data_IF_925122513366
#
_entry.id   IF_925122513366
#
_cell.length_a   1.000
_cell.length_b   1.000
_cell.length_c   1.000
_cell.angle_alpha   90.00
_cell.angle_beta   90.00
_cell.angle_gamma   90.00
#
_symmetry.space_group_name_H-M   'P 1'
#
loop_
_entity.id
_entity.type
_entity.pdbx_description
1 polymer ?
#
# COMPACT_ATOMS: atom_id res chain seq x y z
N UNK A 1 40.10 13.11 -74.95
CA UNK A 1 40.52 11.45 -74.50
C UNK A 1 40.93 11.38 -73.00
N UNK A 2 40.19 11.35 -72.14
CA UNK A 2 40.20 10.64 -70.75
C UNK A 2 41.44 10.29 -70.32
N UNK A 3 41.53 10.54 -69.20
CA UNK A 3 40.82 9.47 -68.26
C UNK A 3 41.40 10.73 -66.83
N UNK A 4 39.91 10.91 -65.96
CA UNK A 4 39.73 11.23 -64.54
C UNK A 4 39.72 10.17 -63.53
N UNK A 5 40.43 9.97 -62.51
CA UNK A 5 40.85 8.67 -62.24
C UNK A 5 39.99 8.55 -60.32
N UNK A 6 38.95 8.48 -60.79
CA UNK A 6 37.80 8.29 -59.53
C UNK A 6 38.63 7.20 -58.40
N UNK A 7 38.71 7.65 -57.30
CA UNK A 7 38.60 6.81 -56.18
C UNK A 7 37.64 6.74 -55.37
N UNK A 8 36.93 5.26 -55.64
CA UNK A 8 35.75 5.34 -54.63
C UNK A 8 36.50 4.37 -53.29
N UNK A 9 36.27 5.41 -52.54
CA UNK A 9 36.48 4.86 -51.04
C UNK A 9 35.51 3.93 -50.48
N UNK A 10 35.74 2.85 -50.38
CA UNK A 10 34.48 1.78 -49.91
C UNK A 10 35.02 1.83 -48.54
N UNK A 11 33.94 2.55 -47.51
CA UNK A 11 33.59 2.53 -46.37
C UNK A 11 33.17 1.00 -45.90
N UNK A 12 33.47 0.12 -45.08
CA UNK A 12 33.26 -0.69 -44.64
C UNK A 12 32.47 -0.82 -43.43
N UNK A 13 31.31 -0.81 -42.95
CA UNK A 13 30.94 -0.21 -41.96
C UNK A 13 30.87 -1.73 -41.23
N UNK A 14 31.28 -1.82 -40.33
CA UNK A 14 31.46 -2.83 -39.22
C UNK A 14 30.25 -3.20 -38.78
N UNK A 15 29.05 -4.00 -38.49
CA UNK A 15 28.25 -4.00 -37.22
C UNK A 15 28.63 -4.63 -36.21
N UNK A 16 28.71 -3.11 -35.37
CA UNK A 16 29.35 -3.73 -33.68
C UNK A 16 28.07 -4.25 -33.53
N UNK A 17 27.54 -5.63 -33.28
CA UNK A 17 26.94 -6.66 -32.40
C UNK A 17 26.85 -6.28 -30.71
N UNK A 18 26.78 -5.34 -30.30
CA UNK A 18 26.81 -5.00 -28.69
C UNK A 18 25.93 -6.45 -28.49
N UNK A 19 26.32 -7.55 -28.23
CA UNK A 19 25.89 -8.29 -27.25
C UNK A 19 25.82 -8.28 -25.51
N UNK A 20 25.91 -7.06 -25.24
CA UNK A 20 25.46 -7.12 -24.04
C UNK A 20 24.20 -8.25 -23.26
N UNK A 21 25.09 -9.46 -22.45
CA UNK A 21 24.48 -10.74 -21.61
C UNK A 21 24.01 -9.34 -20.68
N UNK A 22 22.95 -8.72 -20.75
CA UNK A 22 21.96 -8.37 -19.39
C UNK A 22 21.51 -9.72 -18.53
N UNK A 23 21.90 -9.41 -17.52
CA UNK A 23 21.25 -10.68 -16.26
C UNK A 23 20.18 -10.50 -15.83
N UNK A 24 19.09 -11.05 -16.01
CA UNK A 24 17.93 -10.79 -15.69
C UNK A 24 18.16 -10.70 -14.26
N UNK A 25 16.99 -9.90 -13.68
CA UNK A 25 16.81 -9.22 -12.31
C UNK A 25 15.74 -9.58 -11.99
N UNK A 26 15.45 -10.61 -12.36
CA UNK A 26 14.06 -11.21 -12.09
C UNK A 26 13.82 -12.17 -10.79
N UNK A 27 12.71 -11.85 -9.90
CA UNK A 27 13.13 -12.73 -8.65
C UNK A 27 12.84 -14.33 -9.27
N UNK A 28 13.51 -14.98 -8.86
CA UNK A 28 13.77 -16.66 -8.75
C UNK A 28 13.78 -17.52 -7.49
N UNK A 29 12.99 -17.47 -7.14
CA UNK A 29 12.68 -18.21 -5.64
C UNK A 29 13.09 -19.57 -5.64
N UNK A 30 13.68 -19.47 -4.90
CA UNK A 30 14.73 -21.35 -4.74
C UNK A 30 12.97 -21.98 -3.95
N UNK A 31 13.04 -22.76 -4.57
CA UNK A 31 12.12 -24.34 -4.15
C UNK A 31 11.59 -24.32 -2.69
N UNK A 32 13.18 -24.51 -2.01
CA UNK A 32 13.48 -24.78 -0.44
C UNK A 32 12.96 -23.31 0.00
N UNK A 33 12.51 -22.61 -0.47
CA UNK A 33 12.80 -20.73 0.30
C UNK A 33 11.46 -21.02 1.19
N UNK A 34 11.79 -20.15 2.44
CA UNK A 34 11.15 -20.39 3.90
C UNK A 34 9.84 -19.39 2.96
N UNK A 35 9.04 -19.76 3.68
CA UNK A 35 7.91 -18.81 3.18
C UNK A 35 7.25 -17.66 3.88
N UNK A 36 6.66 -16.53 3.90
CA UNK A 36 5.60 -15.98 5.32
C UNK A 36 4.24 -17.02 4.51
N UNK A 37 3.92 -16.89 5.38
CA UNK A 37 2.21 -17.42 5.43
C UNK A 37 1.55 -16.49 6.05
N UNK A 38 0.92 -15.77 5.16
CA UNK A 38 -0.29 -14.70 5.12
C UNK A 38 -1.75 -14.62 5.37
N UNK A 39 -2.24 -14.68 6.06
CA UNK A 39 -3.82 -14.75 6.15
C UNK A 39 -4.71 -13.81 6.26
N UNK A 40 -5.76 -13.57 6.05
CA UNK A 40 -6.48 -12.03 6.93
C UNK A 40 -8.08 -12.67 6.27
N UNK A 41 -8.50 -12.25 7.46
CA UNK A 41 -10.88 -12.72 7.65
C UNK A 41 -10.87 -10.73 6.83
N UNK A 42 -11.43 -10.84 5.57
CA UNK A 42 -12.02 -10.11 4.71
C UNK A 42 -13.58 -9.60 5.18
N UNK A 43 -14.44 -8.96 5.56
CA UNK A 43 -15.50 -8.54 5.53
C UNK A 43 -16.47 -8.43 4.15
N UNK A 44 -17.27 -9.07 3.65
CA UNK A 44 -18.36 -8.77 2.45
C UNK A 44 -17.98 -7.99 2.01
N UNK A 45 -18.40 -6.61 2.19
CA UNK A 45 -18.53 -4.92 1.99
C UNK A 45 -17.18 -5.13 1.86
N UNK A 46 -16.08 -4.99 2.12
CA UNK A 46 -14.35 -5.00 1.65
C UNK A 46 -13.72 -5.73 0.21
N UNK A 47 -13.11 -5.47 -0.28
CA UNK A 47 -12.09 -6.27 -1.13
C UNK A 47 -10.75 -6.52 -0.11
N UNK A 48 -10.23 -7.20 -0.25
CA UNK A 48 -7.82 -7.14 -0.34
C UNK A 48 -7.83 -7.04 -2.25
N UNK A 49 -6.90 -6.40 -2.22
CA UNK A 49 -5.98 -6.29 -3.28
C UNK A 49 -5.00 -7.45 -2.70
N UNK A 50 -4.01 -7.67 -4.26
CA UNK A 50 -3.30 -8.43 -4.12
C UNK A 50 -2.67 -7.94 -3.25
N UNK A 51 -1.72 -9.03 -2.75
CA UNK A 51 -0.63 -8.76 -1.68
C UNK A 51 0.67 -8.19 -2.40
N UNK A 52 1.29 -7.02 -1.91
CA UNK A 52 2.65 -6.45 -2.55
C UNK A 52 3.78 -6.89 -1.66
N UNK A 53 5.05 -7.55 -2.27
CA UNK A 53 5.94 -7.82 -1.56
C UNK A 53 6.88 -6.35 -2.36
N UNK A 54 7.99 -6.31 -1.64
CA UNK A 54 9.03 -5.69 -1.59
C UNK A 54 10.37 -6.39 -1.72
N UNK A 55 11.29 -6.94 -2.39
CA UNK A 55 12.32 -7.15 -2.17
C UNK A 55 13.41 -6.19 -2.31
N UNK A 56 14.94 -6.68 -1.87
CA UNK A 56 16.10 -5.56 -1.83
C UNK A 56 16.80 -6.65 -2.50
N UNK A 57 18.48 -5.70 -2.69
CA UNK A 57 19.32 -6.65 -3.18
C UNK A 57 20.27 -5.59 -3.23
N UNK A 58 21.78 -6.51 -2.21
CA UNK A 58 22.88 -5.59 -2.34
C UNK A 58 23.63 -5.76 -3.39
N UNK A 59 23.57 -7.43 -3.94
CA UNK A 59 24.26 -6.98 -5.03
C UNK A 59 23.72 -6.57 -6.17
N UNK A 60 22.74 -6.61 -6.50
CA UNK A 60 21.99 -5.58 -7.81
C UNK A 60 21.44 -4.35 -7.13
N UNK A 61 22.76 -3.54 -7.40
CA UNK A 61 22.22 -1.71 -6.61
C UNK A 61 22.03 -0.76 -7.67
N UNK A 62 21.12 0.24 -7.46
CA UNK A 62 20.76 1.25 -8.51
C UNK A 62 21.50 2.45 -7.80
N UNK A 63 21.85 2.87 -9.13
CA UNK A 63 22.26 4.20 -8.98
C UNK A 63 21.93 5.37 -8.89
N UNK A 64 21.88 6.53 -7.64
CA UNK A 64 21.20 7.38 -7.38
C UNK A 64 22.33 9.00 -7.27
N UNK A 65 21.50 10.04 -7.51
CA UNK A 65 21.97 11.53 -7.55
C UNK A 65 21.85 11.93 -6.12
N UNK A 66 22.77 12.60 -5.45
CA UNK A 66 22.54 13.56 -4.50
C UNK A 66 22.24 14.83 -5.01
N UNK A 67 21.94 15.57 -4.07
CA UNK A 67 21.93 17.28 -4.27
C UNK A 67 22.99 17.81 -4.49
N UNK A 68 23.85 17.02 -4.66
CA UNK A 68 24.92 18.28 -4.74
C UNK A 68 25.93 17.28 -6.47
N UNK A 69 24.89 16.62 -6.83
CA UNK A 69 25.00 16.12 -8.31
C UNK A 69 26.34 14.97 -8.31
N UNK A 70 26.85 14.61 -6.86
CA UNK A 70 27.68 13.26 -6.63
C UNK A 70 26.69 11.63 -7.46
N UNK A 71 27.10 10.87 -7.72
CA UNK A 71 27.00 9.35 -7.74
C UNK A 71 26.32 9.10 -7.18
N UNK A 72 25.93 8.21 -6.11
CA UNK A 72 26.11 6.80 -4.75
C UNK A 72 24.93 5.64 -5.08
N UNK A 73 25.65 4.45 -4.88
CA UNK A 73 24.96 3.58 -4.83
C UNK A 73 23.72 2.98 -4.18
N UNK A 74 22.56 2.36 -3.75
CA UNK A 74 21.75 2.17 -3.09
C UNK A 74 21.73 0.27 -3.28
N UNK A 75 20.79 0.11 -2.69
CA UNK A 75 20.89 -1.43 -2.61
C UNK A 75 19.41 -1.39 -3.75
N UNK A 76 19.74 -2.31 -4.61
CA UNK A 76 18.19 -2.25 -5.53
C UNK A 76 17.22 -3.07 -4.85
N UNK A 77 15.91 -2.84 -5.67
CA UNK A 77 14.92 -3.08 -5.23
C UNK A 77 14.02 -3.49 -6.31
N UNK A 78 13.00 -4.99 -6.30
CA UNK A 78 12.04 -5.63 -7.29
C UNK A 78 10.98 -5.45 -6.14
N UNK A 79 9.64 -5.01 -6.98
CA UNK A 79 8.20 -5.86 -6.47
C UNK A 79 7.43 -6.48 -7.00
N UNK A 80 6.99 -7.31 -6.25
CA UNK A 80 5.73 -8.21 -6.72
C UNK A 80 4.53 -8.60 -6.42
N UNK A 81 3.78 -8.88 -6.59
CA UNK A 81 2.24 -8.84 -6.48
C UNK A 81 1.89 -10.30 -6.11
N UNK A 82 1.42 -11.06 -5.04
CA UNK A 82 0.92 -11.84 -4.84
C UNK A 82 -0.69 -12.19 -4.89
N UNK A 83 -1.18 -12.89 -5.76
CA UNK A 83 -2.67 -12.94 -5.99
C UNK A 83 -3.13 -13.91 -4.96
N UNK A 84 -4.42 -13.69 -4.00
CA UNK A 84 -4.66 -14.14 -2.71
C UNK A 84 -5.83 -15.37 -3.22
N UNK A 85 -5.76 -16.19 -2.18
CA UNK A 85 -6.61 -17.39 -2.59
C UNK A 85 -7.36 -17.43 -1.56
N UNK A 86 -8.24 -17.84 -2.02
CA UNK A 86 -10.04 -18.02 -0.67
C UNK A 86 -9.65 -19.01 -0.19
N UNK A 87 -10.16 -19.40 1.36
CA UNK A 87 -10.24 -20.53 2.04
C UNK A 87 -11.65 -21.07 1.99
N UNK A 88 -12.05 -22.33 2.70
CA UNK A 88 -13.17 -22.68 2.76
C UNK A 88 -13.88 -22.00 3.92
N UNK A 89 -13.03 -21.43 4.80
CA UNK A 89 -13.54 -20.25 5.56
C UNK A 89 -13.89 -18.93 5.33
N UNK A 90 -13.40 -18.89 3.73
CA UNK A 90 -14.03 -17.00 3.65
C UNK A 90 -12.86 -16.60 3.79
N UNK A 91 -11.49 -16.76 4.48
CA UNK A 91 -10.53 -16.03 4.28
C UNK A 91 -9.33 -15.76 3.38
N UNK A 92 -9.08 -15.10 3.48
CA UNK A 92 -7.62 -14.80 2.02
C UNK A 92 -6.50 -15.42 2.34
N UNK A 93 -5.86 -15.85 1.88
CA UNK A 93 -4.02 -16.59 1.66
C UNK A 93 -3.28 -16.11 0.74
N UNK A 94 -2.06 -15.90 0.85
CA UNK A 94 -1.04 -16.24 -0.22
C UNK A 94 0.62 -16.52 0.99
N UNK A 95 1.19 -17.44 0.37
CA UNK A 95 2.36 -17.51 0.38
C UNK A 95 4.04 -16.70 0.07
N UNK A 96 4.42 -16.42 0.68
CA UNK A 96 5.92 -15.05 0.13
C UNK A 96 7.10 -15.47 0.38
N UNK A 97 7.91 -16.02 -0.41
CA UNK A 97 9.19 -16.64 0.08
C UNK A 97 10.30 -15.70 0.47
N UNK A 98 10.93 -15.74 1.48
CA UNK A 98 11.67 -14.82 2.21
C UNK A 98 12.90 -14.68 1.05
N UNK A 99 13.87 -15.56 0.73
CA UNK A 99 14.51 -15.52 -0.83
C UNK A 99 13.61 -15.35 -1.66
N UNK A 100 13.72 -14.45 -2.75
CA UNK A 100 13.52 -14.37 -4.09
C UNK A 100 14.35 -14.49 -5.06
N UNK A 101 15.47 -14.80 -4.48
CA UNK A 101 16.36 -15.60 -5.33
C UNK A 101 17.03 -14.83 -6.55
N UNK A 102 17.31 -15.21 -7.78
CA UNK A 102 17.81 -14.88 -8.72
C UNK A 102 19.36 -14.49 -9.36
N UNK A 103 19.65 -14.02 -10.35
CA UNK A 103 21.02 -13.37 -10.14
C UNK A 103 20.84 -12.04 -8.99
N UNK A 104 19.97 -11.25 -8.92
CA UNK A 104 19.96 -10.31 -7.48
C UNK A 104 20.27 -11.04 -6.17
N UNK A 105 20.14 -12.39 -6.17
CA UNK A 105 19.45 -12.81 -4.36
C UNK A 105 18.78 -12.13 -3.95
N UNK A 106 17.90 -12.00 -4.23
CA UNK A 106 16.54 -11.09 -3.76
C UNK A 106 16.06 -11.60 -2.39
N UNK A 107 16.19 -10.05 -1.39
CA UNK A 107 15.60 -10.72 -0.21
C UNK A 107 14.41 -10.08 0.06
N UNK A 108 13.41 -10.90 1.06
CA UNK A 108 11.91 -10.01 1.40
C UNK A 108 11.97 -8.62 2.31
N UNK A 109 12.33 -7.58 1.83
CA UNK A 109 12.02 -6.37 2.76
C UNK A 109 10.93 -5.83 3.40
N UNK A 110 9.43 -6.02 2.64
CA UNK A 110 8.52 -5.65 3.67
C UNK A 110 7.16 -6.65 2.29
N UNK A 111 6.07 -6.52 3.02
CA UNK A 111 5.38 -7.04 2.71
C UNK A 111 3.95 -6.21 3.20
N UNK A 112 3.44 -5.84 2.03
CA UNK A 112 1.56 -4.72 2.16
C UNK A 112 1.10 -5.39 1.50
N UNK A 113 0.11 -4.92 2.93
CA UNK A 113 -1.29 -5.57 2.89
C UNK A 113 -2.65 -4.62 2.70
N UNK A 114 -4.15 -4.40 2.07
CA UNK A 114 -4.60 -3.17 1.49
C UNK A 114 -6.18 -3.60 1.25
N UNK A 115 -7.03 -3.15 1.92
CA UNK A 115 -8.42 -3.46 2.04
C UNK A 115 -9.04 -1.93 1.31
N UNK A 116 -9.83 -2.02 1.00
CA UNK A 116 -11.24 -0.75 0.38
C UNK A 116 -12.51 -1.75 0.55
N UNK A 117 -13.10 -0.56 0.08
CA UNK A 117 -14.61 -0.66 -0.11
C UNK A 117 -14.83 -1.30 -1.23
N UNK A 118 -15.73 -2.35 -1.35
CA UNK A 118 -16.16 -3.24 -2.48
C UNK A 118 -17.08 -2.76 -3.45
N UNK A 119 -17.99 -1.93 -2.91
CA UNK A 119 -18.92 -1.45 -3.95
C UNK A 119 -19.36 0.59 -2.78
N UNK A 120 -18.32 1.44 -3.13
CA UNK A 120 -18.29 2.60 -3.00
C UNK A 120 -19.83 3.12 -3.33
N UNK A 121 -20.15 3.03 -4.50
CA UNK A 121 -21.04 3.44 -5.49
C UNK A 121 -22.37 3.29 -4.84
N UNK A 122 -22.64 1.98 -3.90
CA UNK A 122 -23.71 1.26 -3.07
C UNK A 122 -24.23 2.44 -1.86
N UNK A 123 -22.64 3.15 -1.40
CA UNK A 123 -23.06 3.88 -0.25
C UNK A 123 -23.65 5.18 -0.85
N UNK A 124 -22.75 5.63 -1.76
CA UNK A 124 -22.71 7.41 -2.35
C UNK A 124 -22.95 7.26 -3.77
N UNK A 125 -23.77 7.33 -4.55
CA UNK A 125 -23.63 7.16 -6.06
C UNK A 125 -22.67 7.97 -6.80
N UNK A 126 -21.98 9.33 -6.39
CA UNK A 126 -21.20 10.55 -6.49
C UNK A 126 -19.72 10.28 -5.86
N UNK A 127 -18.84 8.82 -5.62
CA UNK A 127 -18.05 8.90 -5.20
C UNK A 127 -17.34 8.53 -6.31
N UNK A 128 -16.03 9.39 -5.86
CA UNK A 128 -15.33 9.73 -7.54
C UNK A 128 -13.86 8.73 -7.55
N UNK A 129 -13.80 8.69 -5.62
CA UNK A 129 -12.28 7.87 -5.37
C UNK A 129 -12.82 6.92 -4.30
N UNK A 130 -11.78 6.06 -4.23
CA UNK A 130 -11.91 4.65 -3.40
C UNK A 130 -10.77 4.28 -3.05
N UNK A 131 -10.04 5.29 -1.29
CA UNK A 131 -9.03 4.81 -0.84
C UNK A 131 -8.91 3.68 -0.11
N UNK A 132 -7.86 2.76 -0.19
CA UNK A 132 -7.88 1.76 0.58
C UNK A 132 -7.18 2.09 2.09
N UNK A 133 -7.50 1.24 2.62
CA UNK A 133 -6.62 1.06 4.04
C UNK A 133 -4.98 -0.17 4.23
N UNK A 134 -4.26 0.73 4.66
CA UNK A 134 -2.64 -0.14 4.69
C UNK A 134 -2.39 -0.71 5.80
N UNK A 135 -1.51 -1.71 6.08
CA UNK A 135 -0.71 -2.55 6.65
C UNK A 135 0.33 -2.76 6.12
N UNK A 136 1.63 -2.75 6.75
CA UNK A 136 2.88 -2.84 6.29
C UNK A 136 4.00 -3.67 6.85
N UNK A 137 4.05 -4.75 6.46
CA UNK A 137 4.70 -5.91 7.48
C UNK A 137 6.49 -5.67 6.52
N UNK A 138 6.85 -5.43 7.81
CA UNK A 138 8.67 -5.07 7.74
C UNK A 138 9.09 -6.48 8.44
N UNK A 139 9.88 -6.68 7.32
CA UNK A 139 10.80 -8.45 7.30
C UNK A 139 12.49 -8.23 7.44
N UNK A 140 13.01 -6.41 7.28
CA UNK A 140 14.31 -6.58 7.23
C UNK A 140 14.26 -5.29 7.84
N UNK A 141 15.91 -4.40 7.85
CA UNK A 141 15.97 -3.58 8.73
C UNK A 141 16.00 -2.16 7.94
N UNK A 142 15.14 -2.31 6.66
CA UNK A 142 14.86 -1.25 5.40
C UNK A 142 13.95 -0.48 6.23
N UNK A 143 13.39 0.72 6.00
CA UNK A 143 12.21 0.88 6.04
C UNK A 143 11.55 0.86 4.14
N UNK A 144 10.45 0.69 4.39
CA UNK A 144 9.12 0.38 3.32
C UNK A 144 9.19 1.52 2.46
N UNK A 145 9.09 1.50 1.05
CA UNK A 145 8.40 2.78 0.07
C UNK A 145 7.43 3.95 0.62
N UNK A 146 6.86 3.04 0.77
CA UNK A 146 5.28 3.76 1.36
C UNK A 146 5.53 3.64 3.17
N UNK A 147 5.95 4.43 3.30
CA UNK A 147 6.20 4.83 5.32
C UNK A 147 5.95 6.20 6.01
N UNK A 148 4.96 6.00 6.91
CA UNK A 148 4.26 7.51 7.47
C UNK A 148 5.50 7.84 8.75
N UNK A 149 6.89 6.82 8.97
CA UNK A 149 7.75 7.20 9.92
C UNK A 149 8.09 6.46 10.87
N UNK A 150 6.84 5.58 11.28
CA UNK A 150 6.69 5.13 12.54
C UNK A 150 6.44 3.74 12.31
N UNK A 151 7.01 2.95 13.01
CA UNK A 151 7.09 1.10 13.55
C UNK A 151 6.35 0.73 14.55
N UNK A 152 6.14 -0.66 14.84
CA UNK A 152 5.87 -1.00 16.20
C UNK A 152 6.47 -2.63 15.61
N UNK A 153 7.48 -2.84 16.83
CA UNK A 153 7.99 -3.88 16.53
C UNK A 153 7.45 -4.58 17.38
N UNK A 154 7.70 -6.37 16.53
CA UNK A 154 6.95 -7.61 17.34
C UNK A 154 7.53 -8.78 16.84
N UNK A 155 7.80 -9.45 17.52
CA UNK A 155 8.47 -11.12 17.62
C UNK A 155 7.86 -12.45 17.69
N UNK A 156 8.19 -13.40 16.55
CA UNK A 156 7.17 -14.45 16.95
C UNK A 156 5.90 -14.29 15.73
N UNK A 157 5.06 -15.07 15.59
CA UNK A 157 3.89 -14.74 14.93
C UNK A 157 3.17 -13.76 15.19
N UNK A 158 2.82 -13.40 13.98
CA UNK A 158 1.83 -12.16 13.99
C UNK A 158 0.27 -12.74 14.03
N UNK A 159 -0.49 -12.06 15.01
CA UNK A 159 -2.01 -12.29 14.71
C UNK A 159 -2.40 -10.45 15.37
N UNK A 160 -3.69 -9.91 14.54
CA UNK A 160 -4.35 -8.50 14.87
C UNK A 160 -5.59 -8.81 14.11
N UNK A 161 -6.04 -7.95 15.23
CA UNK A 161 -7.61 -7.42 14.94
C UNK A 161 -7.68 -5.99 14.87
N UNK A 162 -7.86 -5.72 13.72
CA UNK A 162 -8.10 -4.41 12.60
C UNK A 162 -9.76 -3.90 13.08
N UNK A 163 -9.79 -2.33 13.46
CA UNK A 163 -11.07 -1.85 13.75
C UNK A 163 -11.70 -0.90 12.79
N UNK A 164 -12.01 -0.82 11.58
CA UNK A 164 -11.93 -0.06 10.41
C UNK A 164 -13.50 0.82 10.13
N UNK A 165 -13.17 1.95 9.96
CA UNK A 165 -14.42 2.75 9.89
C UNK A 165 -14.84 3.49 8.55
N UNK A 166 -15.83 3.46 7.41
CA UNK A 166 -16.20 4.22 6.52
C UNK A 166 -16.10 5.64 7.14
N UNK A 167 -15.25 6.37 5.89
CA UNK A 167 -15.22 7.61 6.02
C UNK A 167 -15.35 8.41 4.26
N UNK A 168 -15.74 9.62 4.71
CA UNK A 168 -16.17 10.55 3.07
C UNK A 168 -16.27 11.56 3.41
N UNK A 169 -14.82 12.23 2.44
CA UNK A 169 -14.93 13.59 2.31
C UNK A 169 -15.36 14.09 1.10
N UNK A 170 -16.16 14.88 1.32
CA UNK A 170 -16.87 16.14 0.13
C UNK A 170 -15.68 17.52 -0.01
N UNK A 171 -15.12 17.78 -0.85
CA UNK A 171 -14.45 18.92 -1.52
C UNK A 171 -15.35 19.49 -2.63
N UNK A 172 -15.60 20.90 -2.57
CA UNK A 172 -16.58 21.95 -3.26
C UNK A 172 -15.52 22.75 -4.38
N UNK A 173 -14.53 23.50 -3.46
CA UNK A 173 -13.07 24.05 -4.01
C UNK A 173 -12.52 23.35 -4.86
N UNK A 174 -12.44 23.70 -5.91
CA UNK A 174 -11.23 23.73 -7.39
C UNK A 174 -12.15 22.22 -8.00
N UNK A 175 -13.13 22.33 -7.79
CA UNK A 175 -14.27 21.30 -8.50
C UNK A 175 -15.18 20.38 -7.07
N UNK A 176 -16.06 19.62 -7.52
CA UNK A 176 -16.66 19.25 -6.67
C UNK A 176 -16.28 17.52 -6.88
N UNK A 177 -16.09 17.03 -5.92
CA UNK A 177 -15.58 15.71 -5.33
C UNK A 177 -15.21 15.25 -4.13
N UNK A 178 -16.17 14.20 -4.40
CA UNK A 178 -16.45 13.05 -3.39
C UNK A 178 -15.39 11.77 -3.02
N UNK A 179 -14.88 11.64 -2.11
CA UNK A 179 -14.12 10.51 -1.93
C UNK A 179 -14.40 9.89 -0.54
N UNK A 180 -14.42 8.13 -1.29
CA UNK A 180 -14.48 7.38 0.54
C UNK A 180 -13.11 6.66 1.00
N UNK A 181 -12.82 6.53 2.10
CA UNK A 181 -11.76 5.86 2.44
C UNK A 181 -12.59 4.62 3.57
N UNK A 182 -11.67 3.80 3.46
CA UNK A 182 -11.63 3.07 4.85
C UNK A 182 -10.73 3.50 5.76
N UNK A 183 -10.68 3.50 6.93
CA UNK A 183 -9.87 4.63 7.50
C UNK A 183 -9.83 3.31 9.12
N UNK A 184 -8.87 3.72 9.65
CA UNK A 184 -8.59 2.41 11.02
C UNK A 184 -7.40 3.62 11.94
N UNK A 185 -6.48 3.31 13.06
CA UNK A 185 -5.93 3.35 14.18
C UNK A 185 -5.26 4.81 13.74
N UNK A 186 -4.91 4.48 12.42
CA UNK A 186 -3.49 5.73 11.46
C UNK A 186 -3.60 5.08 10.20
N UNK A 187 -3.04 6.51 8.94
CA UNK A 187 -3.31 6.23 7.74
C UNK A 187 -2.69 4.81 7.27
N UNK A 188 -2.02 4.61 8.54
CA UNK A 188 -1.40 3.12 7.38
C UNK A 188 -1.07 2.78 9.00
N UNK A 189 -1.02 1.30 9.02
CA UNK A 189 -0.06 0.50 10.25
C UNK A 189 1.11 0.14 9.82
N UNK A 190 2.06 0.04 10.36
CA UNK A 190 3.41 -0.69 10.44
C UNK A 190 4.13 -1.23 10.91
N UNK A 191 4.14 -2.47 11.10
CA UNK A 191 5.31 -3.44 11.90
C UNK A 191 6.21 -3.71 11.22
N UNK A 192 7.07 -3.86 12.44
CA UNK A 192 8.66 -4.51 11.96
C UNK A 192 8.41 -6.15 12.89
N UNK A 193 8.65 -6.90 11.97
CA UNK A 193 8.41 -8.30 12.51
C UNK A 193 10.12 -9.23 12.63
N UNK A 194 9.71 -9.89 13.57
CA UNK A 194 11.16 -10.89 13.90
C UNK A 194 11.06 -12.22 14.31
N UNK A 195 11.56 -13.25 13.48
CA UNK A 195 11.08 -14.57 13.48
C UNK A 195 10.03 -15.11 13.74
N UNK A 196 8.87 -14.38 12.73
CA UNK A 196 7.85 -14.44 12.08
C UNK A 196 7.55 -15.46 11.19
N UNK A 197 6.88 -16.53 10.69
CA UNK A 197 6.74 -17.49 9.84
C UNK A 197 4.83 -17.12 9.45
N UNK A 198 4.01 -16.85 10.38
CA UNK A 198 2.77 -16.83 10.32
C UNK A 198 2.23 -15.34 10.21
N UNK A 199 1.36 -14.90 9.83
CA UNK A 199 0.57 -13.31 9.52
C UNK A 199 -1.34 -13.61 9.53
N UNK A 200 -1.59 -13.24 10.21
CA UNK A 200 -2.92 -13.23 10.31
C UNK A 200 -3.45 -12.10 10.68
N UNK A 201 -4.22 -11.60 10.26
CA UNK A 201 -5.52 -10.46 10.41
C UNK A 201 -7.20 -10.22 10.59
N UNK A 202 -7.27 -10.38 11.29
CA UNK A 202 -9.25 -10.27 11.22
C UNK A 202 -9.68 -8.95 11.17
N UNK A 203 -10.16 -8.40 10.09
CA UNK A 203 -10.60 -7.29 9.78
C UNK A 203 -11.96 -7.25 10.25
N UNK A 204 -12.59 -5.97 10.99
CA UNK A 204 -13.86 -5.97 11.33
C UNK A 204 -13.80 -4.77 10.79
N UNK A 205 -15.37 -4.58 9.95
CA UNK A 205 -15.61 -3.22 9.39
C UNK A 205 -16.85 -2.86 9.90
N UNK A 206 -17.10 -1.85 10.45
CA UNK A 206 -18.35 -1.06 10.77
C UNK A 206 -19.02 -0.31 10.64
N UNK A 207 -19.76 -1.05 9.16
CA UNK A 207 -20.43 -0.34 8.55
C UNK A 207 -21.37 0.18 8.12
N UNK A 208 -21.99 0.74 9.61
CA UNK A 208 -23.14 1.95 10.22
C UNK A 208 -22.06 2.76 10.75
N UNK A 209 -20.58 3.09 10.40
CA UNK A 209 -20.47 4.02 11.57
C UNK A 209 -19.69 4.98 10.66
N UNK A 210 -20.49 5.54 9.52
CA UNK A 210 -20.39 6.53 8.69
C UNK A 210 -19.92 8.10 9.29
N UNK A 211 -18.40 8.56 8.92
CA UNK A 211 -17.96 9.50 9.54
C UNK A 211 -17.82 10.95 7.99
N UNK A 212 -18.37 11.66 7.85
CA UNK A 212 -18.40 12.74 6.77
C UNK A 212 -17.86 13.78 7.52
N UNK A 213 -17.05 14.20 6.41
CA UNK A 213 -16.41 15.43 6.17
C UNK A 213 -16.69 16.33 4.92
N UNK A 214 -17.21 17.46 5.99
CA UNK A 214 -17.69 18.37 4.39
C UNK A 214 -17.19 19.85 4.60
N UNK A 215 -16.06 19.78 3.16
CA UNK A 215 -15.50 21.19 3.14
C UNK A 215 -16.45 22.62 2.59
N UNK A 216 -15.94 23.56 2.88
CA UNK A 216 -16.36 24.78 2.57
C UNK A 216 -16.73 24.59 1.19
N UNK A 217 -18.21 25.38 0.67
CA UNK A 217 -17.93 25.74 -1.04
C UNK A 217 -17.48 27.10 -1.21
N UNK A 218 -17.06 27.84 -0.29
CA UNK A 218 -16.17 28.87 -0.95
C UNK A 218 -15.74 29.70 0.32
N UNK A 219 -14.23 29.98 -0.37
CA UNK A 219 -13.41 31.05 0.83
C UNK A 219 -13.55 32.09 1.11
N UNK A 220 -14.31 31.89 2.20
CA UNK A 220 -14.85 33.28 3.25
C UNK A 220 -14.12 33.57 4.61
N UNK A 221 -14.36 34.34 4.97
CA UNK A 221 -14.03 34.72 6.68
C UNK A 221 -14.94 33.71 7.14
N UNK A 222 -14.64 33.35 8.70
CA UNK A 222 -16.03 32.30 9.25
C UNK A 222 -16.57 31.51 8.57
N UNK A 223 -15.98 30.74 7.01
CA UNK A 223 -16.23 29.46 7.10
C UNK A 223 -15.10 28.56 7.26
N UNK A 224 -16.42 27.26 8.06
CA UNK A 224 -15.07 26.60 7.97
C UNK A 224 -15.76 24.86 7.53
N UNK A 225 -14.51 23.88 7.17
CA UNK A 225 -15.31 23.01 7.46
C UNK A 225 -15.97 22.05 8.27
N UNK A 226 -16.80 20.72 8.57
CA UNK A 226 -17.55 20.36 9.38
C UNK A 226 -17.37 18.77 9.51
N UNK A 227 -17.12 18.01 10.17
CA UNK A 227 -17.17 16.81 10.65
C UNK A 227 -18.82 16.16 11.38
N UNK A 228 -19.08 15.55 10.67
CA UNK A 228 -20.03 14.85 11.10
C UNK A 228 -20.12 13.22 11.56
N UNK A 229 -20.06 13.18 12.82
CA UNK A 229 -20.08 11.37 13.22
C UNK A 229 -20.95 10.74 13.33
N UNK A 230 -20.62 9.28 13.48
CA UNK A 230 -21.75 8.32 13.25
C UNK A 230 -23.20 8.96 13.94
N UNK A 231 -23.25 9.12 15.23
CA UNK A 231 -24.13 9.33 16.63
C UNK A 231 -24.98 10.74 16.09
N UNK A 232 -24.45 11.51 14.84
CA UNK A 232 -24.87 12.75 14.69
C UNK A 232 -24.15 13.95 14.90
N UNK A 233 -23.07 13.53 16.00
CA UNK A 233 -22.25 14.77 16.50
C UNK A 233 -21.88 15.40 15.19
N UNK A 234 -21.58 17.21 15.54
CA UNK A 234 -21.06 17.72 14.71
C UNK A 234 -19.98 18.70 15.07
N UNK A 235 -18.63 18.16 14.75
CA UNK A 235 -17.73 18.79 14.85
C UNK A 235 -17.01 20.21 13.84
N UNK A 236 -17.18 21.61 14.21
CA UNK A 236 -17.19 22.45 13.64
C UNK A 236 -15.60 22.98 13.39
N UNK A 237 -14.81 22.70 13.53
CA UNK A 237 -13.53 23.04 12.97
C UNK A 237 -12.74 21.81 13.18
N UNK A 238 -13.06 20.95 12.08
CA UNK A 238 -12.15 19.72 12.19
C UNK A 238 -11.00 19.07 11.56
N UNK A 239 -10.80 18.55 12.29
CA UNK A 239 -9.28 18.11 10.88
C UNK A 239 -9.87 17.37 9.44
N UNK A 240 -8.96 17.35 8.74
CA UNK A 240 -9.35 16.78 7.67
C UNK A 240 -9.92 14.92 7.80
N UNK A 241 -9.75 14.41 8.59
CA UNK A 241 -9.92 12.73 9.32
C UNK A 241 -10.88 12.91 9.94
N UNK A 242 -11.33 11.81 10.55
CA UNK A 242 -11.80 11.93 12.00
C UNK A 242 -11.34 11.26 13.28
N UNK A 243 -11.68 11.59 14.26
CA UNK A 243 -11.11 11.31 15.34
C UNK A 243 -11.25 9.58 15.99
N UNK A 244 -10.16 8.77 15.75
CA UNK A 244 -10.25 6.87 15.83
C UNK A 244 -10.95 6.91 17.32
N UNK A 245 -10.06 7.80 17.98
CA UNK A 245 -10.92 7.54 19.74
C UNK A 245 -12.12 8.15 19.78
N UNK A 246 -12.38 8.59 19.36
CA UNK A 246 -14.11 9.39 19.28
C UNK A 246 -15.02 8.47 18.74
N UNK A 247 -14.23 7.49 17.54
CA UNK A 247 -15.38 6.62 16.71
C UNK A 247 -15.59 5.27 17.89
N UNK A 248 -13.81 4.82 18.15
CA UNK A 248 -14.51 3.93 19.21
C UNK A 248 -15.30 4.45 19.99
N UNK A 249 -15.01 5.19 20.97
CA UNK A 249 -15.67 5.66 22.09
C UNK A 249 -17.70 5.55 21.57
N UNK A 250 -18.25 6.18 20.51
CA UNK A 250 -19.16 6.36 19.64
C UNK A 250 -19.82 4.45 19.74
N UNK A 251 -19.15 3.71 18.94
CA UNK A 251 -18.94 2.34 18.92
C UNK A 251 -19.35 1.93 20.06
N UNK A 252 -18.39 1.42 20.79
CA UNK A 252 -18.62 1.21 22.44
C UNK A 252 -20.33 1.57 23.27
N UNK A 253 -20.45 2.90 22.73
CA UNK A 253 -21.57 3.28 23.70
C UNK A 253 -23.03 2.70 22.78
N UNK A 254 -22.83 2.40 21.29
CA UNK A 254 -23.79 1.80 20.78
C UNK A 254 -23.98 0.56 21.39
N UNK A 255 -23.14 -0.30 21.29
CA UNK A 255 -22.93 -1.50 22.13
C UNK A 255 -23.69 -2.14 23.31
N UNK A 256 -23.91 -1.17 23.98
CA UNK A 256 -24.67 -0.98 25.19
C UNK A 256 -25.77 -0.75 25.45
N UNK A 257 -26.23 0.00 24.23
CA UNK A 257 -27.55 0.22 24.51
C UNK A 257 -28.60 -0.74 23.64
N UNK A 258 -27.95 -1.40 22.54
CA UNK A 258 -28.48 -2.73 21.90
C UNK A 258 -28.43 -3.71 22.69
N UNK A 259 -27.77 -4.09 23.80
CA UNK A 259 -27.75 -5.06 25.37
C UNK A 259 -28.74 -4.69 25.98
N UNK A 260 -29.38 -3.64 26.32
CA UNK A 260 -30.23 -3.23 27.08
C UNK A 260 -31.87 -3.62 26.41
#
# INVERSE_FOLDING_TARGET
MSAGNKLIVTVLLLPVILTGCTYSTTLSPPADSRNIHFSATVPADLESLPLSAMYRSKKCTRTRTSGSGKSYDVPGFNSAKYPLSVTASGDVTADIPVNGGGYCDWQLSNIKFEVKLKNPQKIEPKITKNHSFETVFIIDNNAPQAFNGGYISHQGDFNKSLILFPFISEYFLNGHKKTIEVIGESDMLTYRLSGTDNIHLTVNYESDMLSRWTGVKEKKEGNSPIMTYPNGEIDPDPEIFPNYKKLLKIREERKTHVQR
#
